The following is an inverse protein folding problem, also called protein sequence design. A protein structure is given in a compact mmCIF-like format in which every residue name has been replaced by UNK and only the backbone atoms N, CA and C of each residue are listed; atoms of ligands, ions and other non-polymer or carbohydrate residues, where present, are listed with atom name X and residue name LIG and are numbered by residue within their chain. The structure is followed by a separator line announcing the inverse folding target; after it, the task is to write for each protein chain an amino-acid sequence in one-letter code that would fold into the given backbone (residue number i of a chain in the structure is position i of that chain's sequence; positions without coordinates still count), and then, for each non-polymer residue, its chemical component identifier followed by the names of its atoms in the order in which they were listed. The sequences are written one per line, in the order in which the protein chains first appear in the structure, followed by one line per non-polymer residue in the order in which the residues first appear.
data_IF_508481129443
#
_entry.id   IF_508481129443
#
_cell.length_a   1.000
_cell.length_b   1.000
_cell.length_c   1.000
_cell.angle_alpha   90.00
_cell.angle_beta   90.00
_cell.angle_gamma   90.00
#
_symmetry.space_group_name_H-M   'P 1'
#
loop_
_entity.id
_entity.type
_entity.pdbx_description
1 polymer ?
#
# COMPACT_ATOMS: atom_id res chain seq x y z
N UNK A 1 17.38 16.37 -23.59
CA UNK A 1 17.40 16.37 -22.03
C UNK A 1 17.10 15.73 -20.93
N UNK A 2 17.81 15.53 -20.02
CA UNK A 2 16.89 15.38 -18.38
C UNK A 2 16.66 16.56 -17.91
N UNK A 3 15.30 16.30 -17.31
CA UNK A 3 15.44 17.72 -16.73
C UNK A 3 16.01 18.53 -15.34
N UNK A 4 16.67 19.53 -15.81
CA UNK A 4 18.25 19.87 -15.28
C UNK A 4 18.53 19.47 -13.59
N UNK A 5 17.10 19.35 -13.05
CA UNK A 5 17.27 19.49 -11.00
C UNK A 5 16.50 17.64 -10.74
N UNK A 6 16.26 16.79 -11.52
CA UNK A 6 15.13 15.60 -11.54
C UNK A 6 16.72 14.77 -10.33
N UNK A 7 16.33 14.66 -8.88
CA UNK A 7 17.19 13.66 -8.01
C UNK A 7 16.53 12.73 -7.70
N UNK A 8 16.80 11.29 -7.76
CA UNK A 8 16.77 9.88 -7.76
C UNK A 8 17.28 9.54 -6.23
N UNK A 9 16.48 9.35 -5.42
CA UNK A 9 16.67 8.91 -3.79
C UNK A 9 16.57 7.03 -3.68
N UNK A 10 17.33 6.13 -3.70
CA UNK A 10 17.30 5.02 -3.33
C UNK A 10 16.78 5.39 -1.63
N UNK A 11 15.71 4.42 -1.47
CA UNK A 11 15.25 4.85 0.17
C UNK A 11 15.12 3.19 0.81
N UNK A 12 16.22 2.75 1.97
CA UNK A 12 15.94 1.56 2.97
C UNK A 12 15.81 1.70 4.25
N UNK A 13 15.69 1.01 4.96
CA UNK A 13 15.23 1.25 6.22
C UNK A 13 16.40 1.83 7.31
N UNK A 14 17.12 2.16 6.77
CA UNK A 14 18.69 2.10 7.58
C UNK A 14 19.20 3.27 6.94
N UNK A 15 19.19 3.87 5.36
CA UNK A 15 20.14 4.13 4.69
C UNK A 15 19.44 5.07 3.59
N UNK A 16 19.72 6.36 2.63
CA UNK A 16 19.31 7.01 1.67
C UNK A 16 20.50 7.55 0.86
N UNK A 17 20.46 7.01 -0.55
CA UNK A 17 21.42 7.83 -1.07
C UNK A 17 20.81 8.32 -2.32
N UNK A 18 21.82 8.98 -2.98
CA UNK A 18 21.42 9.41 -4.41
C UNK A 18 21.76 8.58 -5.55
N UNK A 19 20.80 8.42 -5.92
CA UNK A 19 21.14 7.41 -7.60
C UNK A 19 20.92 8.02 -8.77
N UNK A 20 22.22 8.03 -9.83
CA UNK A 20 21.89 8.12 -10.86
C UNK A 20 21.03 7.92 -11.54
N UNK A 21 20.38 8.62 -12.40
CA UNK A 21 19.30 8.39 -13.46
C UNK A 21 18.99 7.40 -14.48
N UNK A 22 19.81 7.71 -15.02
CA UNK A 22 20.54 6.13 -15.62
C UNK A 22 20.40 4.79 -14.77
N UNK A 23 20.47 4.44 -13.97
CA UNK A 23 20.63 2.99 -13.08
C UNK A 23 19.55 2.87 -12.38
N UNK A 24 18.18 4.04 -12.39
CA UNK A 24 17.22 4.07 -11.61
C UNK A 24 16.15 2.31 -12.07
N UNK A 25 16.59 2.30 -13.51
CA UNK A 25 15.44 0.54 -13.95
C UNK A 25 16.37 -0.32 -13.83
N UNK A 26 17.30 -0.36 -13.43
CA UNK A 26 18.07 -1.19 -13.04
C UNK A 26 17.99 -1.57 -11.30
N UNK A 27 17.89 -0.76 -10.68
CA UNK A 27 18.01 -0.52 -9.21
C UNK A 27 16.43 -0.96 -8.58
N UNK A 28 15.55 -0.02 -9.46
CA UNK A 28 13.89 -1.05 -9.41
C UNK A 28 13.99 -2.14 -9.56
N UNK A 29 14.65 -2.66 -10.44
CA UNK A 29 13.58 -4.44 -10.78
C UNK A 29 14.98 -5.14 -9.59
N UNK A 30 15.74 -4.94 -9.19
CA UNK A 30 16.63 -5.76 -7.75
C UNK A 30 16.10 -4.94 -6.47
N UNK A 31 14.76 -4.76 -6.56
CA UNK A 31 13.90 -4.38 -5.17
C UNK A 31 14.42 -3.28 -4.50
N UNK A 32 14.53 -2.39 -5.17
CA UNK A 32 15.00 -0.96 -4.69
C UNK A 32 14.14 -0.13 -4.86
N UNK A 33 13.34 0.75 -3.72
CA UNK A 33 12.32 1.52 -3.60
C UNK A 33 13.56 2.77 -3.87
N UNK A 34 12.89 3.51 -5.14
CA UNK A 34 13.23 5.13 -5.50
C UNK A 34 12.20 6.14 -5.09
N UNK A 35 12.73 7.30 -4.46
CA UNK A 35 11.46 8.46 -3.95
C UNK A 35 12.40 9.50 -5.01
N UNK A 36 11.54 9.78 -5.77
CA UNK A 36 12.13 11.29 -7.38
C UNK A 36 11.26 12.46 -6.26
N UNK A 37 11.69 13.27 -5.42
CA UNK A 37 11.13 14.62 -4.99
C UNK A 37 10.72 15.86 -6.33
N UNK A 38 10.10 16.60 -6.42
CA UNK A 38 9.35 17.34 -6.92
C UNK A 38 9.61 16.70 -8.85
N UNK A 39 9.31 15.85 -8.51
CA UNK A 39 8.93 14.59 -10.15
C UNK A 39 8.33 15.35 -11.20
N UNK A 40 7.06 15.56 -10.71
CA UNK A 40 5.60 15.91 -11.64
C UNK A 40 6.39 17.10 -12.14
N UNK A 41 6.33 18.47 -11.51
CA UNK A 41 6.97 20.22 -11.23
C UNK A 41 8.56 19.61 -12.56
N UNK A 42 9.35 18.76 -11.89
CA UNK A 42 10.67 18.80 -13.13
C UNK A 42 10.57 18.39 -14.46
N UNK A 43 9.24 17.39 -14.53
CA UNK A 43 8.75 16.91 -16.06
C UNK A 43 7.67 18.04 -16.63
N UNK A 44 7.04 18.99 -16.15
CA UNK A 44 6.26 19.67 -16.57
C UNK A 44 4.93 19.49 -16.33
N UNK A 45 4.07 18.63 -15.50
CA UNK A 45 3.25 18.20 -15.95
C UNK A 45 2.32 18.15 -14.84
N UNK A 46 2.88 18.76 -13.66
CA UNK A 46 1.53 18.49 -12.25
C UNK A 46 0.27 19.05 -12.42
N UNK A 47 0.32 20.39 -12.91
CA UNK A 47 -0.87 21.29 -13.08
C UNK A 47 -1.35 20.27 -13.94
N UNK A 48 -0.90 19.59 -14.91
CA UNK A 48 -2.03 19.16 -15.82
C UNK A 48 -2.42 18.35 -15.39
N UNK A 49 -2.05 16.98 -13.99
CA UNK A 49 -2.46 16.10 -13.55
C UNK A 49 -3.32 17.13 -12.59
N UNK A 50 -3.38 17.60 -11.86
CA UNK A 50 -4.38 18.23 -10.71
C UNK A 50 -5.77 18.62 -11.48
N UNK A 51 -4.84 19.26 -12.90
CA UNK A 51 -6.09 19.05 -13.46
C UNK A 51 -7.37 18.43 -14.45
N UNK A 52 -6.54 17.51 -14.60
CA UNK A 52 -7.15 16.28 -14.78
C UNK A 52 -8.35 15.61 -13.80
N UNK A 53 -7.26 15.57 -12.15
CA UNK A 53 -8.14 15.27 -11.21
C UNK A 53 -9.48 15.91 -11.05
N UNK A 54 -9.14 17.43 -11.28
CA UNK A 54 -10.43 18.22 -10.89
C UNK A 54 -11.41 18.22 -12.39
N UNK A 55 -11.14 17.71 -13.44
CA UNK A 55 -12.18 17.53 -14.22
C UNK A 55 -12.47 16.11 -13.81
N UNK A 56 -12.49 15.28 -13.76
CA UNK A 56 -13.49 14.35 -13.19
C UNK A 56 -14.24 14.43 -12.01
N UNK A 57 -13.53 14.86 -11.09
CA UNK A 57 -14.30 15.50 -9.77
C UNK A 57 -15.63 16.68 -10.37
N UNK A 58 -15.59 17.71 -10.99
CA UNK A 58 -16.73 18.43 -11.57
C UNK A 58 -17.58 17.70 -12.67
N UNK A 59 -16.92 16.41 -12.94
CA UNK A 59 -17.91 15.59 -14.27
C UNK A 59 -18.55 14.92 -13.11
N UNK A 60 -18.20 14.38 -11.86
CA UNK A 60 -18.81 13.35 -10.74
C UNK A 60 -19.97 14.26 -10.08
N UNK A 61 -19.03 15.49 -9.56
CA UNK A 61 -19.82 16.20 -8.49
C UNK A 61 -20.47 17.63 -8.56
N UNK A 62 -20.31 18.06 -9.80
CA UNK A 62 -20.37 19.35 -10.78
C UNK A 62 -19.34 20.49 -10.52
N UNK A 63 -19.70 21.59 -10.70
CA UNK A 63 -18.51 22.54 -10.61
C UNK A 63 -18.51 23.41 -9.27
N UNK A 64 -19.37 23.71 -8.60
CA UNK A 64 -19.07 24.04 -7.05
C UNK A 64 -18.36 23.10 -6.37
N UNK A 65 -18.80 21.96 -6.10
CA UNK A 65 -17.38 21.28 -5.57
C UNK A 65 -16.17 21.18 -6.05
N UNK A 66 -15.81 20.77 -7.45
CA UNK A 66 -15.26 21.25 -7.61
C UNK A 66 -14.06 22.44 -7.69
N UNK A 67 -14.88 23.38 -7.67
CA UNK A 67 -13.67 24.80 -7.06
C UNK A 67 -13.79 24.47 -5.39
N UNK A 68 -14.39 24.49 -4.69
CA UNK A 68 -13.87 23.88 -3.38
C UNK A 68 -13.05 23.24 -3.14
N UNK A 69 -13.13 21.60 -3.91
CA UNK A 69 -11.54 21.29 -3.97
C UNK A 69 -10.43 22.23 -4.44
N UNK A 70 -10.75 22.50 -5.29
CA UNK A 70 -9.40 23.10 -5.90
C UNK A 70 -8.84 24.89 -5.23
N UNK A 71 -9.42 25.08 -4.32
CA UNK A 71 -9.52 26.36 -3.61
C UNK A 71 -9.04 25.74 -1.98
N UNK A 72 -9.84 24.61 -1.54
CA UNK A 72 -9.46 23.97 -0.01
C UNK A 72 -8.36 23.26 0.16
N UNK A 73 -8.25 22.77 -1.22
CA UNK A 73 -6.95 21.35 -1.34
C UNK A 73 -7.74 19.77 -1.55
N UNK A 74 -6.85 19.09 -1.63
CA UNK A 74 -7.20 18.09 -2.17
C UNK A 74 -7.47 16.56 -0.69
N UNK A 75 -6.42 17.72 0.29
CA UNK A 75 -6.88 17.10 1.43
C UNK A 75 -8.08 17.04 2.24
N UNK A 76 -8.34 18.33 1.82
CA UNK A 76 -10.25 18.50 2.24
C UNK A 76 -10.90 17.54 1.39
N UNK A 77 -11.09 17.30 0.74
CA UNK A 77 -12.11 15.96 -0.10
C UNK A 77 -13.22 15.59 0.76
N UNK A 78 -12.63 15.31 1.54
CA UNK A 78 -13.95 14.49 2.69
C UNK A 78 -14.84 15.29 3.37
N UNK A 79 -14.19 16.81 3.52
CA UNK A 79 -14.85 17.78 3.76
C UNK A 79 -16.14 18.65 2.92
N UNK A 80 -15.74 18.23 1.74
CA UNK A 80 -16.27 19.12 0.64
C UNK A 80 -17.48 17.23 -0.35
N UNK A 81 -16.99 16.37 -0.48
CA UNK A 81 -17.76 15.51 -1.51
C UNK A 81 -17.94 14.40 -0.32
N UNK A 82 -19.31 14.09 -0.32
CA UNK A 82 -20.28 12.85 0.45
C UNK A 82 -19.50 11.48 -0.01
N UNK A 83 -19.19 10.45 1.03
CA UNK A 83 -18.66 9.15 1.00
C UNK A 83 -19.42 8.65 -0.07
N UNK A 84 -20.71 8.73 -0.77
CA UNK A 84 -21.27 7.85 -1.46
C UNK A 84 -20.77 8.70 -3.12
N UNK A 85 -20.61 9.68 -3.35
CA UNK A 85 -20.22 10.61 -4.42
C UNK A 85 -18.92 10.23 -4.59
N UNK A 86 -17.99 9.87 -3.76
CA UNK A 86 -16.38 9.40 -4.18
C UNK A 86 -16.59 8.07 -4.87
N UNK A 87 -17.44 7.53 -5.07
CA UNK A 87 -17.65 6.23 -5.98
C UNK A 87 -17.61 6.86 -7.16
N UNK A 88 -19.26 7.80 -7.48
CA UNK A 88 -18.77 8.48 -8.66
C UNK A 88 -17.75 8.72 -9.28
N UNK A 89 -16.79 9.72 -8.74
CA UNK A 89 -15.34 10.20 -8.90
C UNK A 89 -14.46 9.31 -9.17
N UNK A 90 -14.66 7.99 -8.94
CA UNK A 90 -13.70 6.97 -9.14
C UNK A 90 -13.63 6.50 -10.29
N UNK A 91 -14.99 6.48 -10.88
CA UNK A 91 -15.85 5.94 -11.95
C UNK A 91 -15.32 6.98 -13.34
N UNK A 92 -15.67 8.39 -13.00
CA UNK A 92 -15.16 9.37 -13.71
C UNK A 92 -14.06 9.34 -14.45
N UNK A 93 -12.66 8.68 -13.26
CA UNK A 93 -11.31 8.79 -13.57
C UNK A 93 -10.66 8.15 -14.93
N UNK A 94 -11.85 7.51 -15.83
CA UNK A 94 -11.56 7.52 -16.89
C UNK A 94 -11.47 8.10 -18.08
N UNK A 95 -11.16 9.55 -17.59
CA UNK A 95 -10.51 10.59 -18.48
C UNK A 95 -9.10 10.42 -18.33
N UNK A 96 -8.37 9.94 -17.25
CA UNK A 96 -7.17 9.73 -16.87
C UNK A 96 -5.71 8.67 -17.96
N UNK A 97 -6.99 7.88 -18.74
CA UNK A 97 -6.62 7.12 -19.46
C UNK A 97 -6.12 7.95 -21.38
N UNK A 98 -6.65 8.93 -21.31
CA UNK A 98 -6.24 9.86 -22.66
C UNK A 98 -4.54 10.67 -22.29
N UNK A 99 -4.11 11.03 -20.74
CA UNK A 99 -3.29 11.46 -20.15
C UNK A 99 -2.38 10.69 -20.19
N UNK A 100 -2.50 9.22 -19.71
CA UNK A 100 -1.70 8.11 -19.15
C UNK A 100 -0.30 8.30 -20.56
N UNK A 101 -0.69 8.10 -21.58
CA UNK A 101 0.07 7.55 -23.40
C UNK A 101 1.40 8.87 -23.14
N UNK A 102 1.34 10.06 -22.61
CA UNK A 102 1.90 11.98 -22.78
C UNK A 102 2.28 11.46 -22.19
N UNK A 103 2.09 11.28 -20.73
CA UNK A 103 2.71 11.54 -19.19
C UNK A 103 3.71 10.77 -19.23
N UNK A 104 3.52 9.12 -19.47
CA UNK A 104 3.96 7.85 -19.42
C UNK A 104 5.49 7.98 -20.27
N UNK A 105 5.37 8.27 -21.91
CA UNK A 105 6.30 8.85 -22.40
C UNK A 105 7.47 9.95 -22.10
N UNK A 106 7.00 11.22 -21.34
CA UNK A 106 7.82 11.73 -21.09
C UNK A 106 8.75 11.44 -19.53
N UNK A 107 7.74 10.25 -18.40
CA UNK A 107 8.55 10.04 -17.04
C UNK A 107 9.16 8.90 -17.54
N UNK A 108 9.26 7.85 -18.65
CA UNK A 108 9.94 7.31 -18.96
C UNK A 108 11.35 7.41 -20.08
N UNK A 109 11.18 8.80 -20.71
CA UNK A 109 12.11 9.44 -20.98
C UNK A 109 12.76 10.08 -20.09
N UNK A 110 12.54 10.52 -18.90
CA UNK A 110 13.31 11.87 -17.82
C UNK A 110 13.87 10.98 -16.68
N UNK A 111 13.02 9.76 -16.37
CA UNK A 111 13.55 8.69 -15.33
C UNK A 111 14.65 7.46 -15.58
N UNK A 112 13.83 7.05 -16.98
CA UNK A 112 14.38 5.74 -17.30
C UNK A 112 15.88 6.01 -18.49
N UNK A 113 15.60 7.04 -18.80
CA UNK A 113 16.56 7.51 -19.86
C UNK A 113 16.71 6.95 -20.86
N UNK A 114 15.29 6.47 -21.35
CA UNK A 114 15.35 5.08 -23.17
C UNK A 114 14.07 6.15 -23.63
N UNK A 115 14.63 5.81 -24.92
CA UNK A 115 13.48 6.13 -25.60
C UNK A 115 13.01 5.10 -26.45
N UNK A 116 13.23 3.75 -25.60
CA UNK A 116 12.59 2.60 -26.58
C UNK A 116 11.12 2.48 -26.27
N UNK A 117 10.36 2.11 -27.22
CA UNK A 117 9.02 1.60 -26.41
C UNK A 117 8.80 0.61 -25.33
N UNK A 118 7.69 0.75 -24.86
CA UNK A 118 7.57 0.10 -23.58
C UNK A 118 5.99 -0.21 -23.28
N UNK A 119 5.57 -0.48 -22.61
CA UNK A 119 3.98 -1.04 -22.16
C UNK A 119 3.82 -0.36 -20.99
N UNK A 120 2.51 -0.34 -20.85
CA UNK A 120 2.14 0.69 -19.72
C UNK A 120 -0.02 0.41 -19.72
N UNK A 121 -0.06 0.47 -18.11
CA UNK A 121 -1.83 -0.02 -18.01
C UNK A 121 -1.96 1.34 -18.40
N UNK A 122 -3.73 0.73 -19.36
CA UNK A 122 -4.61 2.06 -19.70
C UNK A 122 -4.79 2.78 -18.75
N UNK A 123 -5.98 2.43 -17.92
CA UNK A 123 -6.44 3.33 -16.72
C UNK A 123 -5.60 2.99 -15.79
N UNK A 124 -5.19 4.52 -15.28
CA UNK A 124 -4.35 4.91 -14.14
C UNK A 124 -5.22 4.39 -13.05
N UNK A 125 -4.50 4.00 -11.66
CA UNK A 125 -5.08 3.73 -10.53
C UNK A 125 -5.08 5.09 -9.64
N UNK A 126 -6.59 5.80 -9.84
CA UNK A 126 -6.30 6.84 -8.89
C UNK A 126 -7.43 6.94 -7.66
N UNK A 127 -6.42 7.09 -6.40
CA UNK A 127 -6.87 6.70 -5.26
C UNK A 127 -7.37 8.32 -4.36
N UNK A 128 -8.33 8.32 -3.64
CA UNK A 128 -8.99 9.51 -2.51
C UNK A 128 -9.09 8.46 -1.01
N UNK A 129 -8.13 8.24 -0.70
CA UNK A 129 -8.27 7.65 0.64
C UNK A 129 -8.70 8.85 1.34
N UNK A 130 -9.95 8.25 2.48
CA UNK A 130 -10.48 9.23 3.10
C UNK A 130 -9.87 9.37 4.37
N UNK A 131 -10.04 10.33 5.80
CA UNK A 131 -9.80 9.48 7.23
C UNK A 131 -10.54 8.30 7.62
N UNK A 132 -10.12 7.26 8.37
CA UNK A 132 -11.10 6.51 8.58
C UNK A 132 -12.00 6.90 9.43
N UNK A 133 -12.06 7.61 10.39
CA UNK A 133 -12.81 8.41 11.41
C UNK A 133 -14.20 8.84 10.86
N UNK A 134 -13.70 10.05 9.34
CA UNK A 134 -14.88 9.89 8.88
C UNK A 134 -15.34 8.96 7.91
N UNK A 135 -15.64 7.67 7.51
CA UNK A 135 -15.96 6.51 6.98
C UNK A 135 -17.17 6.34 7.39
N UNK A 136 -17.14 6.71 8.64
CA UNK A 136 -18.39 5.60 9.47
C UNK A 136 -18.34 4.34 9.11
N UNK A 137 -19.07 4.07 9.89
CA UNK A 137 -19.97 2.02 8.98
C UNK A 137 -20.32 2.21 8.18
N UNK A 138 -20.06 2.80 7.19
CA UNK A 138 -20.37 2.83 5.49
C UNK A 138 -20.11 1.60 4.63
N UNK A 139 -21.05 1.30 3.95
CA UNK A 139 -21.13 0.18 3.25
C UNK A 139 -19.19 0.42 2.29
N UNK A 140 -18.46 1.07 2.63
CA UNK A 140 -17.25 1.16 1.65
C UNK A 140 -15.91 -0.09 2.38
N UNK A 141 -16.82 -1.10 2.78
CA UNK A 141 -15.98 -2.20 3.31
C UNK A 141 -16.07 -3.36 1.86
N UNK A 142 -16.64 -3.10 0.95
CA UNK A 142 -16.11 -4.01 -0.22
C UNK A 142 -15.12 -3.99 -0.87
N UNK A 143 -14.40 -5.51 -1.20
CA UNK A 143 -13.36 -5.28 -2.00
C UNK A 143 -13.17 -4.54 -3.50
N UNK A 144 -14.43 -3.55 -3.43
CA UNK A 144 -14.09 -3.14 -4.93
C UNK A 144 -13.35 -1.58 -4.65
N UNK A 145 -13.70 -1.05 -3.33
CA UNK A 145 -12.82 0.09 -2.89
C UNK A 145 -11.88 0.30 -2.42
N UNK A 146 -11.34 -0.96 -1.67
CA UNK A 146 -9.85 -1.39 -0.99
C UNK A 146 -8.81 -0.85 -2.19
N UNK A 147 -7.70 -0.09 -1.62
CA UNK A 147 -6.79 0.29 -2.30
C UNK A 147 -7.07 1.26 -3.18
N UNK A 148 -8.51 2.14 -3.07
CA UNK A 148 -9.28 3.18 -4.19
C UNK A 148 -9.10 3.97 -3.04
N UNK A 149 -10.34 3.91 -2.26
CA UNK A 149 -10.80 4.66 -1.31
C UNK A 149 -11.10 4.41 0.36
N UNK A 150 -10.89 3.26 0.35
CA UNK A 150 -10.46 2.36 1.68
C UNK A 150 -8.84 2.10 1.78
N UNK A 151 -8.22 1.54 2.74
CA UNK A 151 -7.22 1.02 2.85
C UNK A 151 -6.96 -0.15 2.22
N UNK A 152 -5.84 -0.60 1.12
CA UNK A 152 -5.34 -1.96 1.04
C UNK A 152 -4.74 -2.67 1.70
N UNK A 153 -5.50 -3.67 1.39
CA UNK A 153 -4.50 -5.09 2.29
C UNK A 153 -3.28 -5.54 1.81
N UNK A 154 -1.98 -6.18 2.67
CA UNK A 154 -0.70 -6.11 1.48
C UNK A 154 -1.19 -7.08 0.47
N UNK A 155 -0.67 -6.96 -0.35
CA UNK A 155 -0.06 -7.88 -1.61
C UNK A 155 1.35 -7.11 -2.68
N UNK A 156 0.91 -8.28 -3.66
CA UNK A 156 2.05 -8.06 -5.40
C UNK A 156 0.79 -7.70 -6.04
N UNK A 157 1.28 -6.70 -6.94
CA UNK A 157 0.56 -6.12 -8.09
C UNK A 157 0.33 -7.70 -9.03
N UNK A 158 0.97 -8.72 -9.15
CA UNK A 158 0.89 -9.54 -10.14
C UNK A 158 -0.42 -10.53 -9.53
N UNK A 159 -0.85 -10.57 -8.14
CA UNK A 159 -1.83 -11.01 -7.49
C UNK A 159 -3.13 -10.41 -7.84
N UNK A 160 -3.00 -9.41 -8.47
CA UNK A 160 -4.28 -8.64 -9.47
C UNK A 160 -3.78 -8.81 -11.15
N UNK A 161 -3.20 -9.52 -11.36
CA UNK A 161 -3.38 -9.88 -12.99
C UNK A 161 -2.39 -8.54 -13.15
N UNK A 162 -1.67 -7.88 -12.52
CA UNK A 162 -0.48 -6.94 -13.38
C UNK A 162 0.81 -8.37 -13.83
N UNK A 163 1.46 -7.63 -14.63
CA UNK A 163 2.96 -8.20 -14.75
C UNK A 163 3.73 -8.32 -13.50
N UNK A 164 5.08 -9.36 -13.35
CA UNK A 164 5.47 -9.48 -12.65
C UNK A 164 6.66 -8.83 -12.86
N UNK A 165 7.12 -8.20 -14.03
CA UNK A 165 7.94 -7.36 -14.08
C UNK A 165 7.66 -5.74 -14.63
N UNK A 166 6.43 -5.48 -13.65
CA UNK A 166 6.09 -4.10 -13.40
C UNK A 166 6.91 -3.13 -12.52
N UNK A 167 6.70 -2.20 -13.78
CA UNK A 167 7.42 -0.85 -12.51
C UNK A 167 6.03 0.22 -11.99
N UNK A 168 5.76 0.04 -10.29
CA UNK A 168 4.69 1.20 -10.02
C UNK A 168 5.25 2.55 -10.03
N UNK A 169 5.07 3.56 -10.48
CA UNK A 169 4.91 5.21 -10.06
C UNK A 169 3.42 5.89 -9.53
N UNK A 170 4.08 5.80 -8.61
CA UNK A 170 3.15 6.08 -7.16
C UNK A 170 2.88 7.71 -7.05
N UNK A 171 2.22 8.35 -7.33
CA UNK A 171 2.48 10.20 -7.40
C UNK A 171 1.86 10.59 -6.51
N UNK A 172 2.33 11.08 -5.58
CA UNK A 172 1.74 12.16 -4.95
C UNK A 172 0.89 13.33 -5.27
N UNK A 173 -0.54 13.31 -5.67
CA UNK A 173 -1.17 14.83 -6.37
C UNK A 173 -1.59 15.34 -4.99
N UNK A 174 -1.66 14.86 -4.01
CA UNK A 174 -2.33 15.72 -2.48
C UNK A 174 -1.18 15.66 -1.86
N UNK A 175 -0.63 16.05 -0.54
CA UNK A 175 0.22 15.58 0.28
C UNK A 175 0.11 13.88 1.12
N UNK A 176 1.31 12.97 1.33
CA UNK A 176 1.50 12.22 1.66
C UNK A 176 2.11 11.96 3.24
N UNK A 177 1.42 11.39 3.99
CA UNK A 177 2.33 11.86 5.93
C UNK A 177 2.02 10.71 5.85
N UNK A 178 3.08 10.17 7.43
CA UNK A 178 2.85 8.98 7.98
C UNK A 178 1.21 8.73 8.72
N UNK A 179 1.14 7.68 8.43
CA UNK A 179 -0.37 7.27 8.69
C UNK A 179 -2.03 7.68 7.57
N UNK A 180 -1.43 8.22 6.53
CA UNK A 180 -1.98 8.03 5.48
C UNK A 180 -1.42 7.42 4.02
N UNK A 181 -0.38 6.85 4.19
CA UNK A 181 0.62 6.78 2.76
C UNK A 181 0.47 5.28 2.25
N UNK A 182 1.43 5.12 1.53
CA UNK A 182 1.73 3.75 1.46
C UNK A 182 2.94 2.63 1.96
N UNK A 183 2.67 1.37 2.74
CA UNK A 183 3.87 0.75 3.27
C UNK A 183 4.52 -0.40 2.27
N UNK A 184 5.82 -0.29 2.05
CA UNK A 184 6.86 -1.23 1.30
C UNK A 184 7.52 -2.04 2.16
N UNK A 185 7.66 -3.28 1.76
CA UNK A 185 8.23 -4.37 2.80
C UNK A 185 9.79 -5.18 2.05
N UNK A 186 10.58 -4.52 2.11
CA UNK A 186 11.70 -5.14 1.07
C UNK A 186 12.35 -6.47 1.31
N UNK A 187 12.06 -6.44 2.79
CA UNK A 187 12.93 -7.85 3.26
C UNK A 187 12.06 -9.53 2.48
N UNK A 188 10.76 -8.89 1.89
CA UNK A 188 9.89 -9.94 1.45
C UNK A 188 9.87 -9.66 0.00
N UNK A 189 11.01 -8.69 -0.77
CA UNK A 189 10.77 -8.58 -2.38
C UNK A 189 11.24 -9.88 -2.48
N UNK A 190 11.12 -10.21 -3.88
CA UNK A 190 11.14 -11.65 -4.47
C UNK A 190 11.22 -12.96 -4.25
N UNK A 191 10.15 -12.67 -2.75
CA UNK A 191 9.73 -13.80 -2.49
C UNK A 191 8.38 -14.01 -2.21
N UNK A 192 7.83 -15.61 -2.48
CA UNK A 192 6.39 -16.36 -2.84
C UNK A 192 5.56 -16.37 -1.51
N UNK A 193 4.55 -15.27 -1.22
CA UNK A 193 4.00 -15.35 0.15
C UNK A 193 2.68 -15.84 0.21
N UNK A 194 2.58 -17.22 1.43
CA UNK A 194 0.90 -18.11 0.80
C UNK A 194 -0.12 -16.93 1.32
N UNK A 195 -0.98 -16.93 -0.03
CA UNK A 195 -2.16 -16.15 0.10
C UNK A 195 -3.52 -17.17 -0.43
N UNK A 196 -4.58 -16.57 -0.03
CA UNK A 196 -5.68 -17.55 -0.56
C UNK A 196 -5.71 -17.47 -2.04
N UNK A 197 -6.51 -18.26 -2.48
CA UNK A 197 -6.95 -18.41 -4.32
C UNK A 197 -7.16 -16.97 -4.95
N UNK A 198 -7.58 -16.43 -4.21
CA UNK A 198 -8.05 -14.90 -4.37
C UNK A 198 -6.63 -14.17 -4.75
N UNK A 199 -5.53 -14.03 -3.56
CA UNK A 199 -4.65 -13.62 -3.54
C UNK A 199 -4.63 -12.48 -2.37
N UNK A 200 -5.58 -13.00 -1.56
CA UNK A 200 -5.73 -12.11 -0.25
C UNK A 200 -4.00 -12.58 0.67
N UNK A 201 -3.40 -12.09 0.68
CA UNK A 201 -2.51 -12.44 2.22
C UNK A 201 -2.86 -13.15 3.45
N UNK A 202 -2.32 -14.18 3.90
CA UNK A 202 -2.53 -15.00 4.95
C UNK A 202 -2.58 -14.00 6.08
N UNK A 203 -3.14 -13.80 7.19
CA UNK A 203 -3.24 -12.57 8.10
C UNK A 203 -2.05 -13.42 9.41
N UNK A 204 -1.31 -14.75 9.50
CA UNK A 204 -0.16 -15.28 9.97
C UNK A 204 1.17 -14.72 9.84
N UNK A 205 1.02 -13.93 8.40
CA UNK A 205 2.56 -13.99 7.82
C UNK A 205 3.00 -12.61 8.12
N UNK A 206 4.77 -13.03 8.64
CA UNK A 206 5.82 -11.69 8.54
C UNK A 206 6.79 -11.28 7.39
N UNK A 207 6.14 -9.73 7.19
CA UNK A 207 6.95 -9.20 6.45
C UNK A 207 8.44 -8.34 6.59
N UNK A 208 8.44 -8.31 7.88
CA UNK A 208 9.35 -7.56 8.89
C UNK A 208 8.62 -6.08 8.41
N UNK A 209 9.53 -4.87 8.49
CA UNK A 209 9.35 -3.75 9.06
C UNK A 209 8.66 -2.70 7.55
N UNK A 210 7.69 -2.09 7.67
CA UNK A 210 8.07 -1.18 6.49
C UNK A 210 8.20 -0.31 6.25
N UNK A 211 8.89 0.03 5.20
CA UNK A 211 9.24 1.49 4.58
C UNK A 211 8.07 2.50 4.39
N UNK A 212 8.17 3.24 4.85
CA UNK A 212 7.20 4.46 4.56
C UNK A 212 7.66 5.61 4.46
N UNK A 213 6.57 6.62 3.67
CA UNK A 213 7.66 8.03 2.81
C UNK A 213 6.38 8.97 3.47
N UNK A 214 6.72 10.43 3.36
CA UNK A 214 5.97 11.58 3.56
C UNK A 214 6.87 12.30 1.99
N UNK A 215 5.41 12.50 1.18
CA UNK A 215 5.58 13.58 0.26
C UNK A 215 5.04 14.47 -0.40
N UNK A 216 5.64 15.57 -0.58
CA UNK A 216 4.53 16.32 -1.18
C UNK A 216 4.12 16.44 -2.33
N UNK A 217 3.22 17.23 -2.99
CA UNK A 217 2.42 17.20 -3.92
C UNK A 217 3.30 17.39 -5.32
N UNK A 218 3.06 16.39 -5.83
CA UNK A 218 4.26 15.81 -7.22
C UNK A 218 5.49 15.10 -7.18
N UNK A 219 5.39 14.47 -5.59
CA UNK A 219 6.68 14.04 -5.42
C UNK A 219 6.47 12.44 -5.83
N UNK A 220 6.83 11.66 -6.15
CA UNK A 220 6.82 9.97 -6.68
C UNK A 220 7.60 9.02 -6.18
N UNK A 221 6.99 7.68 -6.05
CA UNK A 221 7.58 6.82 -5.14
C UNK A 221 7.54 5.82 -6.78
N UNK A 222 8.70 5.11 -6.91
CA UNK A 222 9.06 3.78 -7.89
C UNK A 222 9.13 2.62 -7.11
N UNK A 223 8.58 2.08 -7.49
CA UNK A 223 9.13 0.37 -6.85
C UNK A 223 8.53 -1.01 -8.27
N UNK A 224 9.49 -1.82 -7.68
CA UNK A 224 8.60 -3.05 -8.34
C UNK A 224 7.13 -3.59 -8.33
N UNK A 225 6.79 -3.93 -8.84
CA UNK A 225 5.10 -4.72 -8.70
C UNK A 225 5.16 -5.63 -7.64
N UNK A 226 6.74 -6.66 -7.88
CA UNK A 226 6.35 -7.54 -6.67
C UNK A 226 7.20 -6.96 -5.43
N UNK A 227 7.20 -5.49 -4.97
CA UNK A 227 7.27 -5.68 -3.77
C UNK A 227 5.79 -5.82 -3.27
N UNK A 228 6.28 -6.29 -2.01
CA UNK A 228 4.78 -6.48 -1.19
C UNK A 228 4.81 -5.00 -0.66
N UNK A 229 3.12 -4.70 -0.78
CA UNK A 229 2.76 -3.57 -0.19
C UNK A 229 1.84 -2.98 -0.03
N UNK A 230 0.82 -2.32 0.79
CA UNK A 230 -0.23 -2.00 1.26
C UNK A 230 -0.69 -0.31 1.47
N UNK A 231 -1.63 -0.38 1.68
CA UNK A 231 -2.00 1.01 2.06
C UNK A 231 -2.05 1.20 3.58
N UNK A 232 -1.28 2.56 4.01
CA UNK A 232 -1.52 2.35 5.59
C UNK A 232 -2.95 2.81 5.82
N UNK A 233 -3.47 2.13 6.86
CA UNK A 233 -4.82 2.90 7.33
C UNK A 233 -4.89 4.54 7.91
N UNK A 234 -6.11 5.29 7.09
CA UNK A 234 -5.63 6.74 6.85
C UNK A 234 -5.86 7.04 8.80
N UNK A 235 -5.35 7.63 9.15
CA UNK A 235 -4.93 7.77 10.62
C UNK A 235 -4.96 9.59 10.67
N UNK A 236 -5.31 10.10 10.03
CA UNK A 236 -4.96 11.29 9.87
C UNK A 236 -6.38 12.12 9.49
N UNK A 237 -5.95 13.44 9.55
CA UNK A 237 -7.52 14.44 9.53
C UNK A 237 -7.31 14.86 7.66
N UNK A 238 -6.24 14.20 7.11
CA UNK A 238 -5.94 14.87 5.71
C UNK A 238 -6.91 13.53 4.56
N UNK A 239 -7.17 13.86 3.64
CA UNK A 239 -7.74 12.88 2.23
C UNK A 239 -6.53 12.53 1.37
N UNK A 240 -5.76 11.44 1.33
CA UNK A 240 -4.89 11.50 0.55
C UNK A 240 -5.21 10.62 -1.05
N UNK A 241 -4.61 11.98 -1.65
CA UNK A 241 -4.93 11.84 -3.11
C UNK A 241 -3.27 11.13 -3.73
N UNK A 242 -3.71 10.45 -4.66
CA UNK A 242 -3.14 9.76 -5.17
C UNK A 242 -3.16 9.22 -6.96
N UNK A 243 -2.06 9.08 -7.54
CA UNK A 243 -1.98 8.48 -9.20
C UNK A 243 -1.18 7.59 -9.54
N UNK A 244 -1.58 6.48 -9.39
CA UNK A 244 -0.65 5.27 -9.73
C UNK A 244 -0.46 5.17 -11.26
N UNK A 245 0.45 4.74 -11.86
CA UNK A 245 0.91 4.29 -12.99
C UNK A 245 1.41 2.85 -12.99
N UNK A 246 1.47 1.99 -13.75
CA UNK A 246 2.12 0.99 -14.05
C UNK A 246 2.56 0.96 -15.51
N UNK A 247 4.11 0.66 -15.82
CA UNK A 247 4.47 0.04 -17.08
C UNK A 247 5.60 -0.99 -17.10
N UNK A 248 5.83 -1.37 -17.95
CA UNK A 248 6.81 -2.34 -17.84
C UNK A 248 7.92 -2.39 -19.23
N UNK A 249 8.96 -2.21 -19.35
CA UNK A 249 9.99 -1.69 -19.89
C UNK A 249 10.57 -2.87 -20.97
N UNK A 250 10.32 -3.88 -20.80
CA UNK A 250 10.27 -5.35 -21.83
C UNK A 250 8.41 -5.46 -21.79
N UNK A 251 8.91 -7.00 -23.17
CA UNK A 251 7.29 -7.42 -22.64
C UNK A 251 6.53 -7.87 -21.24
N UNK A 252 5.69 -7.70 -21.00
CA UNK A 252 4.37 -8.08 -19.78
C UNK A 252 4.31 -9.58 -19.54
N UNK A 253 5.03 -10.01 -18.22
CA UNK A 253 5.37 -11.49 -18.60
C UNK A 253 3.54 -11.37 -16.75
N UNK A 254 3.04 -12.13 -17.44
CA UNK A 254 1.90 -12.39 -16.32
C UNK A 254 2.31 -13.84 -15.42
N UNK A 255 1.94 -14.26 -14.49
CA UNK A 255 1.52 -15.54 -13.74
C UNK A 255 0.18 -15.89 -13.81
N UNK A 256 -0.07 -16.66 -15.13
CA UNK A 256 -1.13 -16.50 -15.80
C UNK A 256 -2.34 -16.20 -16.99
N UNK A 257 -3.45 -16.10 -16.51
CA UNK A 257 -4.55 -15.30 -17.13
C UNK A 257 -4.54 -14.19 -16.88
N UNK A 258 -4.43 -13.13 -17.35
CA UNK A 258 -4.44 -11.80 -16.83
C UNK A 258 -5.44 -11.20 -17.79
N UNK A 259 -6.49 -10.42 -17.29
CA UNK A 259 -7.94 -9.14 -17.67
C UNK A 259 -7.14 -7.46 -18.25
N UNK A 260 -5.68 -7.89 -17.88
CA UNK A 260 -4.90 -6.59 -17.72
C UNK A 260 -4.55 -5.47 -18.60
N UNK A 261 -4.68 -4.82 -19.42
CA UNK A 261 -5.00 -4.09 -20.76
C UNK A 261 -3.29 -3.35 -20.72
N UNK A 262 -2.20 -3.82 -20.87
CA UNK A 262 -0.97 -2.66 -21.33
C UNK A 262 -1.04 -3.12 -22.60
N UNK A 263 -0.99 -1.28 -23.33
CA UNK A 263 -0.95 -0.99 -24.36
C UNK A 263 0.74 -0.50 -24.99
N UNK A 264 1.04 -1.37 -25.63
CA UNK A 264 2.44 -0.46 -26.70
C UNK A 264 2.67 0.60 -26.53
N UNK A 265 3.89 1.41 -26.40
CA UNK A 265 3.95 2.96 -26.62
C UNK A 265 4.69 2.99 -28.06
N UNK A 266 5.03 1.80 -28.83
CA UNK A 266 6.12 1.84 -30.20
C UNK A 266 5.01 2.51 -31.17
N UNK A 267 5.61 2.44 -32.19
CA UNK A 267 4.40 3.42 -33.42
C UNK A 267 3.36 2.77 -33.67
N UNK A 268 2.55 3.83 -33.06
CA UNK A 268 0.98 3.57 -33.46
C UNK A 268 0.34 4.31 -31.33
N UNK A 269 1.29 4.38 -30.82
CA UNK A 269 0.76 4.49 -29.27
C UNK A 269 0.18 6.19 -29.42
N UNK A 270 0.80 7.02 -30.09
CA UNK A 270 0.07 9.03 -29.98
C UNK A 270 -1.14 8.21 -31.20
N UNK A 271 -1.15 7.64 -32.57
CA UNK A 271 -2.09 7.88 -33.11
C UNK A 271 -3.30 7.15 -32.21
N UNK A 272 -3.04 5.60 -31.27
CA UNK A 272 -4.09 5.35 -31.04
C UNK A 272 -4.70 6.33 -29.66
N UNK A 273 -4.01 7.25 -29.07
CA UNK A 273 -4.54 8.18 -28.40
C UNK A 273 -5.50 9.13 -28.65
N UNK A 274 -4.52 9.45 -30.20
CA UNK A 274 -5.97 10.29 -30.81
C UNK A 274 -6.85 9.88 -31.11
N UNK A 275 -7.02 8.38 -31.67
CA UNK A 275 -8.24 7.76 -31.85
C UNK A 275 -8.85 7.24 -30.69
N UNK A 276 -8.08 7.52 -29.51
CA UNK A 276 -9.06 7.32 -28.37
C UNK A 276 -10.26 8.59 -27.72
N UNK A 277 -9.11 9.80 -28.30
CA UNK A 277 -9.80 10.73 -27.74
C UNK A 277 -11.01 11.01 -28.53
N UNK A 278 -10.54 10.63 -29.61
CA UNK A 278 -12.19 10.44 -31.36
C UNK A 278 -12.82 9.57 -30.40
N UNK A 279 -13.14 8.25 -30.60
CA UNK A 279 -13.70 6.96 -29.93
C UNK A 279 -14.41 7.31 -28.69
N UNK A 280 -13.62 7.57 -27.72
CA UNK A 280 -14.48 8.39 -26.40
C UNK A 280 -15.63 9.24 -26.59
N UNK A 281 -15.81 9.51 -28.22
CA UNK A 281 -17.64 10.58 -27.97
C UNK A 281 -17.96 9.11 -29.36
N UNK A 282 -17.26 8.34 -29.14
CA UNK A 282 -18.33 6.97 -30.18
C UNK A 282 -18.00 5.88 -29.86
N UNK A 283 -19.58 5.43 -29.32
CA UNK A 283 -19.71 4.39 -28.57
C UNK A 283 -18.81 3.39 -28.75
N UNK A 284 -19.21 2.26 -27.40
CA UNK A 284 -18.36 1.61 -27.00
C UNK A 284 -18.10 -0.10 -27.87
N UNK A 285 -18.42 -0.21 -28.92
CA UNK A 285 -18.69 -1.30 -29.89
C UNK A 285 -17.44 -1.43 -30.77
N UNK A 286 -16.51 0.21 -31.08
CA UNK A 286 -15.38 -0.18 -32.01
C UNK A 286 -13.95 -1.28 -30.90
N UNK A 287 -14.06 -0.59 -30.08
CA UNK A 287 -12.73 -0.71 -29.03
C UNK A 287 -12.92 -2.52 -28.57
N UNK A 288 -14.00 -3.24 -29.33
CA UNK A 288 -13.95 -4.81 -28.88
C UNK A 288 -13.03 -5.46 -30.29
N UNK A 289 -12.99 -4.66 -31.23
CA UNK A 289 -12.51 -5.04 -32.70
C UNK A 289 -10.67 -5.13 -33.15
N UNK A 290 -10.26 -3.71 -32.43
CA UNK A 290 -8.71 -3.53 -32.30
C UNK A 290 -8.50 -4.37 -31.20
N UNK A 291 -8.66 -5.05 -30.01
CA UNK A 291 -7.93 -5.68 -29.20
C UNK A 291 -7.99 -7.21 -29.38
N UNK A 292 -8.44 -7.72 -30.33
CA UNK A 292 -8.47 -8.91 -31.06
C UNK A 292 -7.50 -9.09 -31.91
N UNK A 293 -6.51 -8.80 -32.07
CA UNK A 293 -5.00 -9.18 -32.83
C UNK A 293 -4.04 -9.39 -32.19
N UNK A 294 -3.63 -8.97 -30.97
CA UNK A 294 -2.37 -9.43 -30.22
C UNK A 294 -2.59 -10.59 -29.40
N UNK A 295 -2.12 -11.81 -29.93
CA UNK A 295 -1.96 -13.13 -29.84
C UNK A 295 -1.12 -13.56 -28.60
N UNK A 296 -2.07 -14.67 -27.68
CA UNK A 296 -1.93 -15.02 -26.42
C UNK A 296 -0.54 -15.55 -26.33
N UNK A 297 0.24 -14.77 -25.91
CA UNK A 297 1.96 -15.33 -25.86
C UNK A 297 2.01 -16.36 -24.20
N UNK A 298 1.88 -17.38 -24.30
CA UNK A 298 2.46 -17.94 -23.01
C UNK A 298 3.82 -18.17 -23.14
N UNK A 299 4.05 -17.11 -22.20
CA UNK A 299 5.79 -17.01 -21.66
C UNK A 299 6.36 -18.09 -20.92
N UNK A 300 7.47 -18.69 -20.69
CA UNK A 300 7.94 -19.57 -19.81
C UNK A 300 7.49 -19.13 -18.45
N UNK A 301 7.49 -19.82 -17.57
CA UNK A 301 7.64 -19.60 -16.21
C UNK A 301 8.42 -19.24 -16.06
N UNK A 302 9.78 -18.17 -15.31
CA UNK A 302 10.76 -17.90 -14.58
C UNK A 302 10.24 -18.63 -13.43
N UNK A 303 11.37 -19.39 -12.83
CA UNK A 303 11.04 -20.27 -11.66
C UNK A 303 11.12 -18.74 -10.42
N UNK A 304 10.12 -18.23 -9.76
CA UNK A 304 9.94 -17.41 -8.74
C UNK A 304 10.59 -18.67 -7.54
N UNK A 305 11.84 -18.46 -6.92
CA UNK A 305 11.73 -19.12 -5.71
C UNK A 305 10.91 -19.62 -4.87
N UNK A 306 10.16 -20.50 -4.72
CA UNK A 306 8.91 -21.20 -2.99
C UNK A 306 9.75 -20.47 -2.23
N UNK A 307 10.19 -19.96 -1.76
CA UNK A 307 10.50 -19.08 -0.64
C UNK A 307 9.82 -19.40 1.01
N UNK A 308 8.50 -20.06 0.74
CA UNK A 308 7.18 -19.67 1.50
C UNK A 308 8.05 -20.84 2.85
N UNK A 309 8.58 -21.45 2.57
CA UNK A 309 9.42 -22.50 3.89
C UNK A 309 10.47 -21.93 4.47
N UNK A 310 11.07 -21.28 3.78
CA UNK A 310 12.01 -20.08 4.71
C UNK A 310 11.77 -18.93 5.39
N UNK A 311 10.36 -18.62 5.16
CA UNK A 311 10.00 -17.33 5.83
C UNK A 311 9.74 -17.81 7.78
N UNK A 312 9.45 -17.28 8.88
CA UNK A 312 9.36 -17.77 10.34
C UNK A 312 8.10 -18.40 9.97
N UNK A 313 8.27 -19.11 10.06
CA UNK A 313 6.70 -20.22 10.38
C UNK A 313 6.11 -19.57 11.74
N UNK A 314 4.73 -19.81 11.23
CA UNK A 314 3.73 -19.21 13.03
C UNK A 314 4.66 -19.61 13.82
N UNK A 315 5.30 -18.56 14.51
CA UNK A 315 5.62 -19.09 16.46
C UNK A 315 4.47 -19.62 16.62
N UNK A 316 5.26 -20.85 16.85
CA UNK A 316 4.26 -22.11 17.39
C UNK A 316 3.68 -21.53 18.92
N UNK A 317 2.23 -21.56 19.17
CA UNK A 317 1.38 -21.08 20.51
C UNK A 317 2.23 -22.24 21.38
N UNK A 318 3.12 -21.88 22.28
CA UNK A 318 3.68 -22.38 23.59
C UNK A 318 2.65 -23.41 24.23
N UNK A 319 1.82 -23.06 24.28
CA UNK A 319 0.49 -23.71 24.73
C UNK A 319 -0.34 -25.00 24.02
N UNK A 320 0.32 -26.52 24.18
CA UNK A 320 -0.38 -27.36 23.77
C UNK A 320 -2.01 -27.29 23.41
N UNK A 321 -2.69 -27.53 21.69
CA UNK A 321 -3.33 -27.35 20.96
C UNK A 321 -4.49 -28.00 21.95
N UNK A 322 -5.59 -27.35 22.51
CA UNK A 322 -6.61 -27.23 23.37
C UNK A 322 -7.53 -27.23 24.28
N UNK A 323 -7.43 -26.22 25.21
CA UNK A 323 -7.63 -25.70 25.92
C UNK A 323 -7.64 -23.95 26.11
N UNK A 324 -9.19 -23.93 26.10
CA UNK A 324 -9.01 -22.20 25.90
C UNK A 324 -8.71 -21.78 27.93
N UNK A 325 -7.45 -21.54 28.08
CA UNK A 325 -6.60 -21.35 28.96
C UNK A 325 -7.40 -19.73 29.38
N UNK A 326 -7.87 -19.88 30.61
CA UNK A 326 -8.58 -18.04 30.52
C UNK A 326 -6.87 -17.06 30.99
N UNK A 327 -6.93 -15.95 30.59
CA UNK A 327 -6.04 -14.69 30.30
C UNK A 327 -4.93 -15.06 31.98
N UNK A 328 -5.83 -14.96 32.94
CA UNK A 328 -5.40 -15.18 34.69
C UNK A 328 -4.54 -16.61 34.81
N UNK A 329 -4.84 -17.17 33.97
CA UNK A 329 -3.85 -18.82 34.15
C UNK A 329 -2.61 -18.62 33.55
N UNK A 330 -1.91 -17.85 32.40
CA UNK A 330 -1.06 -18.15 31.17
C UNK A 330 0.30 -17.61 32.55
N UNK A 331 1.36 -18.68 32.64
CA UNK A 331 2.16 -18.72 33.06
C UNK A 331 3.82 -18.32 31.70
N UNK A 332 4.20 -17.40 31.64
CA UNK A 332 5.30 -17.40 30.41
C UNK A 332 7.06 -17.13 30.90
N UNK A 333 8.06 -17.50 30.74
CA UNK A 333 9.02 -17.21 30.86
C UNK A 333 9.25 -15.90 30.13
N UNK A 334 9.31 -14.50 30.93
CA UNK A 334 9.52 -13.14 30.25
C UNK A 334 11.08 -13.57 30.23
N UNK A 335 11.67 -14.09 30.78
CA UNK A 335 13.56 -13.15 30.75
C UNK A 335 13.97 -13.65 29.59
N UNK A 336 13.33 -14.78 28.99
CA UNK A 336 13.77 -14.91 27.29
C UNK A 336 13.14 -13.69 26.33
N UNK A 337 12.42 -13.27 26.98
CA UNK A 337 11.15 -12.14 25.67
C UNK A 337 12.61 -10.80 25.82
N UNK A 338 13.04 -10.61 24.53
CA UNK A 338 13.61 -9.42 24.00
C UNK A 338 13.25 -8.25 23.69
N UNK A 339 13.96 -6.97 24.29
CA UNK A 339 13.04 -5.87 23.88
C UNK A 339 13.10 -5.44 22.07
N UNK A 340 11.97 -5.15 22.35
CA UNK A 340 11.10 -5.17 21.14
C UNK A 340 10.84 -6.16 20.11
N UNK A 341 10.64 -7.61 21.21
CA UNK A 341 10.19 -8.96 20.38
C UNK A 341 8.67 -9.20 20.77
N UNK A 342 7.94 -9.47 19.51
CA UNK A 342 6.49 -9.65 19.97
C UNK A 342 6.56 -11.50 19.89
N UNK A 343 5.70 -11.93 20.81
CA UNK A 343 5.74 -13.21 21.33
C UNK A 343 4.15 -13.88 20.89
N UNK A 344 3.77 -14.58 20.14
CA UNK A 344 2.46 -14.89 20.80
C UNK A 344 2.66 -15.72 21.87
N UNK A 345 1.69 -16.02 22.83
CA UNK A 345 1.67 -16.46 24.08
C UNK A 345 0.31 -17.49 24.06
N UNK A 346 -0.60 -17.12 23.21
CA UNK A 346 -1.89 -18.30 22.83
C UNK A 346 -2.15 -17.79 21.83
N UNK A 347 -3.49 -18.36 20.90
CA UNK A 347 -4.13 -18.46 19.85
C UNK A 347 -4.97 -16.48 19.73
N UNK A 348 -4.87 -16.24 21.15
CA UNK A 348 -5.84 -14.62 21.33
C UNK A 348 -4.10 -13.69 21.78
N UNK A 349 -3.33 -14.25 22.35
CA UNK A 349 -2.57 -13.25 23.08
C UNK A 349 -0.92 -13.29 22.73
N UNK A 350 -0.41 -11.97 23.11
CA UNK A 350 1.05 -12.07 22.79
C UNK A 350 1.94 -11.01 23.85
N UNK A 351 3.05 -11.33 24.03
CA UNK A 351 3.42 -10.02 24.89
C UNK A 351 4.46 -9.57 24.01
N UNK A 352 4.95 -8.27 24.30
CA UNK A 352 6.02 -7.74 24.03
C UNK A 352 6.47 -7.11 25.32
N UNK A 353 8.36 -6.96 25.07
CA UNK A 353 8.86 -6.18 25.89
C UNK A 353 9.08 -5.07 25.48
N UNK A 354 9.25 -3.55 26.20
CA UNK A 354 9.56 -2.96 25.61
C UNK A 354 10.46 -2.31 25.60
N UNK A 355 11.19 -2.29 26.97
CA UNK A 355 12.17 -2.06 27.34
C UNK A 355 12.89 -3.21 28.95
N UNK A 356 13.80 -3.29 29.14
CA UNK A 356 14.86 -3.59 30.80
C UNK A 356 13.50 -4.36 31.50
N UNK A 357 12.63 -3.48 32.07
CA UNK A 357 11.90 -3.88 33.01
C UNK A 357 10.57 -3.15 32.59
N UNK A 358 10.02 -3.67 31.63
CA UNK A 358 8.40 -3.58 31.22
C UNK A 358 8.01 -4.59 30.14
N UNK A 359 7.23 -5.53 30.30
CA UNK A 359 6.62 -6.58 29.81
C UNK A 359 5.30 -6.23 29.28
N UNK A 360 4.71 -6.35 28.17
CA UNK A 360 3.20 -5.75 28.36
C UNK A 360 3.00 -7.39 27.58
N UNK A 361 1.38 -7.94 28.03
CA UNK A 361 0.63 -8.82 27.01
C UNK A 361 -0.54 -7.76 26.82
N UNK A 362 -1.26 -8.11 25.36
CA UNK A 362 -2.29 -8.05 24.51
C UNK A 362 -2.61 -8.75 23.43
N UNK A 363 -4.21 -8.25 22.98
CA UNK A 363 -4.81 -9.26 22.23
C UNK A 363 -3.65 -9.63 20.68
N UNK A 364 -3.72 -10.37 20.47
CA UNK A 364 -3.36 -11.26 19.18
C UNK A 364 -3.45 -10.35 18.00
N UNK A 365 -4.98 -10.31 17.98
CA UNK A 365 -5.31 -9.70 16.47
C UNK A 365 -5.90 -8.40 16.56
N UNK A 366 -5.50 -7.48 15.30
CA UNK A 366 -5.72 -6.21 15.01
C UNK A 366 -6.90 -5.59 15.15
N UNK A 367 -7.48 -4.61 15.70
CA UNK A 367 -9.18 -4.18 15.85
C UNK A 367 -9.62 -4.19 14.78
N UNK A 368 -8.94 -3.70 13.83
CA UNK A 368 -9.31 -3.27 12.40
C UNK A 368 -9.71 -4.45 11.26
N UNK A 369 -8.61 -5.00 11.10
CA UNK A 369 -8.86 -6.27 9.83
C UNK A 369 -8.04 -8.22 10.98
N UNK A 370 -8.30 -7.90 11.84
CA UNK A 370 -7.68 -9.55 12.34
C UNK A 370 -6.50 -9.39 12.06
N UNK A 371 -5.72 -8.68 11.42
CA UNK A 371 -4.34 -8.94 11.26
C UNK A 371 -3.28 -9.19 12.37
N UNK A 372 -2.73 -10.83 12.38
CA UNK A 372 -1.49 -11.37 13.50
C UNK A 372 -0.59 -10.58 14.02
N UNK A 373 -0.73 -9.81 14.88
CA UNK A 373 0.48 -8.87 15.68
C UNK A 373 1.46 -9.48 15.93
N UNK A 374 1.42 -10.88 15.99
CA UNK A 374 3.06 -11.19 16.20
C UNK A 374 3.78 -11.25 14.93
N UNK A 375 3.17 -10.91 14.01
CA UNK A 375 3.96 -10.83 12.49
C UNK A 375 4.50 -8.77 12.61
N UNK A 376 3.59 -7.74 13.72
CA UNK A 376 4.01 -6.64 13.34
C UNK A 376 5.81 -6.85 14.13
N UNK A 377 5.44 -5.45 14.10
CA UNK A 377 7.06 -4.54 15.31
C UNK A 377 6.55 -3.73 16.05
N UNK A 378 7.88 -3.38 17.59
CA UNK A 378 8.10 -2.62 18.15
C UNK A 378 8.29 -1.16 18.02
N UNK A 379 7.40 -0.03 18.28
CA UNK A 379 8.40 1.19 17.65
C UNK A 379 7.96 2.35 18.56
N UNK A 380 8.54 2.98 19.38
CA UNK A 380 8.21 3.83 20.34
C UNK A 380 7.10 4.01 20.98
N UNK A 381 7.74 2.52 22.03
CA UNK A 381 6.26 1.74 23.02
C UNK A 381 5.00 1.41 22.51
N UNK A 382 4.62 1.21 20.69
CA UNK A 382 3.68 0.68 19.96
C UNK A 382 4.27 -0.45 19.38
N UNK A 383 2.65 -1.24 19.55
CA UNK A 383 2.69 -2.18 18.66
C UNK A 383 2.49 -1.88 17.48
N UNK A 384 2.68 -2.15 16.08
CA UNK A 384 2.52 -2.00 14.68
C UNK A 384 1.93 -3.21 13.75
N UNK A 385 0.81 -2.74 13.49
CA UNK A 385 0.15 -3.48 12.64
C UNK A 385 0.72 -4.18 11.05
N UNK A 386 1.01 -5.39 11.40
CA UNK A 386 1.93 -5.70 10.02
C UNK A 386 0.81 -5.32 8.62
N UNK A 387 -0.37 -5.20 8.67
CA UNK A 387 -0.60 -5.12 7.55
C UNK A 387 -0.52 -3.61 6.60
N UNK A 388 -1.72 -2.87 7.97
CA UNK A 388 -1.60 -1.31 7.34
C UNK A 388 -0.69 -0.33 8.72
N UNK A 389 -0.04 -0.40 8.65
CA UNK A 389 1.17 0.38 9.59
C UNK A 389 0.72 0.57 10.47
N UNK A 390 -0.41 0.87 11.16
CA UNK A 390 -1.30 1.43 12.38
C UNK A 390 -0.89 1.03 13.56
N UNK A 391 0.12 1.76 14.03
CA UNK A 391 0.31 1.99 16.31
C UNK A 391 -0.67 1.43 16.79
N UNK A 392 -0.50 0.94 18.00
CA UNK A 392 -1.30 0.60 19.02
C UNK A 392 -0.39 0.95 20.04
N UNK A 393 -0.26 1.70 21.23
CA UNK A 393 -0.05 1.99 22.42
C UNK A 393 -0.14 1.18 23.41
N UNK A 394 1.02 0.74 23.83
CA UNK A 394 1.25 -0.34 24.63
C UNK A 394 0.78 0.39 26.39
N UNK A 395 0.09 1.52 26.06
CA UNK A 395 -0.20 2.23 27.52
C UNK A 395 -1.57 2.05 27.69
N UNK A 396 -2.26 1.98 26.41
CA UNK A 396 -4.18 2.34 26.65
C UNK A 396 -4.65 1.29 25.50
N UNK A 397 -3.82 0.73 24.67
CA UNK A 397 -3.94 0.13 23.69
C UNK A 397 -4.93 1.03 22.36
N UNK A 398 -4.72 2.02 22.53
CA UNK A 398 -5.55 2.91 21.63
C UNK A 398 -4.26 3.39 20.40
N UNK A 399 -5.43 3.15 19.14
CA UNK A 399 -4.32 4.14 17.91
C UNK A 399 -4.91 5.84 17.65
N UNK A 400 -4.20 6.27 16.36
CA UNK A 400 -4.70 7.59 16.32
C UNK A 400 -6.11 7.49 15.59
N UNK A 401 -6.53 6.21 15.33
CA UNK A 401 -8.16 6.65 15.04
C UNK A 401 -8.93 6.02 16.29
N UNK A 402 -9.70 7.61 16.21
CA UNK A 402 -10.32 7.18 17.46
C UNK A 402 -12.16 6.36 16.87
N UNK A 403 -12.34 6.15 16.20
CA UNK A 403 -13.40 5.24 16.07
C UNK A 403 -12.69 4.01 15.96
N UNK A 404 -11.72 3.57 16.01
CA UNK A 404 -11.56 2.17 16.00
C UNK A 404 -11.31 1.23 17.53
N UNK A 405 -11.41 0.47 17.77
CA UNK A 405 -11.86 -0.12 19.18
C UNK A 405 -10.23 -0.39 19.50
N UNK A 406 -10.02 -0.02 21.19
CA UNK A 406 -8.37 0.01 21.35
C UNK A 406 -8.25 -1.60 21.53
N UNK A 407 -6.95 -2.03 21.14
CA UNK A 407 -6.60 -3.12 21.69
C UNK A 407 -6.19 -3.45 23.22
N UNK A 408 -7.13 -4.89 23.21
CA UNK A 408 -6.98 -5.08 24.74
C UNK A 408 -5.33 -5.38 25.03
N UNK A 409 -5.36 -4.84 26.07
CA UNK A 409 -3.92 -4.59 27.31
C UNK A 409 -3.97 -5.06 28.48
N UNK A 410 -3.15 -5.64 28.61
CA UNK A 410 -3.22 -6.44 30.27
C UNK A 410 -2.22 -5.88 31.17
N UNK A 411 -2.37 -5.75 31.95
CA UNK A 411 -1.16 -5.15 33.11
C UNK A 411 -0.37 -7.06 33.60
N UNK A 412 0.73 -6.77 33.26
CA UNK A 412 1.70 -7.63 33.05
C UNK A 412 2.15 -7.94 35.33
N UNK A 413 1.49 -8.31 35.88
CA UNK A 413 2.41 -8.40 37.58
C UNK A 413 2.96 -9.36 37.58
N UNK A 414 4.40 -9.28 37.58
CA UNK A 414 5.50 -10.36 38.03
C UNK A 414 5.12 -10.79 39.16
N UNK A 415 4.81 -12.00 39.59
CA UNK A 415 4.81 -12.74 40.41
C UNK A 415 6.00 -13.28 41.25
N UNK A 416 7.24 -13.04 42.26
CA UNK A 416 8.10 -13.39 42.23
C UNK A 416 8.02 -14.92 43.00
N UNK A 417 8.95 -15.46 42.96
CA UNK A 417 8.84 -17.09 42.80
C UNK A 417 9.09 -17.39 44.34
N UNK A 418 9.28 -16.83 45.44
CA UNK A 418 8.76 -16.53 46.48
C UNK A 418 7.57 -16.28 47.48
N UNK A 419 6.36 -15.95 46.57
CA UNK A 419 5.34 -15.01 47.67
C UNK A 419 4.75 -16.10 47.65
N UNK A 420 4.63 -16.69 49.01
CA UNK A 420 3.53 -17.85 49.71
C UNK A 420 1.89 -16.65 49.41
N UNK A 421 1.03 -17.47 49.54
CA UNK A 421 -0.14 -16.34 49.25
C UNK A 421 -0.56 -16.02 50.51
N UNK A 422 -1.07 -14.85 50.60
CA UNK A 422 -1.55 -13.64 51.17
C UNK A 422 -2.72 -13.32 50.52
N UNK A 423 -4.10 -14.21 50.73
CA UNK A 423 -5.47 -13.66 50.17
C UNK A 423 -5.65 -12.19 50.57
N UNK A 424 -5.96 -10.86 49.16
CA UNK A 424 -6.33 -10.18 49.28
C UNK A 424 -7.81 -9.70 49.70
N UNK A 425 -7.70 -9.02 51.25
CA UNK A 425 -9.07 -8.55 51.81
C UNK A 425 -9.94 -7.90 50.70
N UNK A 426 -11.48 -8.29 50.13
CA UNK A 426 -12.27 -7.89 49.48
C UNK A 426 -12.99 -6.33 50.45
N UNK A 427 -12.85 -5.68 49.59
CA UNK A 427 -13.43 -3.90 50.11
C UNK A 427 -14.43 -3.45 49.34
#
# INVERSE_FOLDING_TARGET
MPPPNLTAKSVGLEHTETVPLNQVADRVMRGEVIVLPQFMQAIGYFEQLKQTSLAAIRQAVGEHKAARVEADGFEAVHTIIEVDELKSIVRSYKIFRSLAPVLLTKVVKAVFQTDKPFYFEAEPNVQFQIPYDEMGRTELSSWRWSGKITAGCPHHDSWYGCPTNSITIWIAVGAVRFGNGISLYPQVYGKRLPCTKNGKILPNQYFGRALNFELAPGDAIIFHGEHLHSSELNSTDDTRHVVSLRITLEKPKFQGKSSSQFIYSGFGGEFMALLDRIVTKVSHRMAKLINFSFGRSRSPQRSIDDTSADFPQQLPVETEVGTAIAPANLSFDCSKLKVGEIRPLSPNLCATRLNKNRVVVFSRHCPHQKADLAAGYVVDGCVVCPWHNLPFSMNSGASPCQSLPHLTVFEYSQRSEKDEWQTPSLC
#
